data_IF_042166345370
#
_entry.id   IF_042166345370
#
_cell.length_a   1.000
_cell.length_b   1.000
_cell.length_c   1.000
_cell.angle_alpha   90.00
_cell.angle_beta   90.00
_cell.angle_gamma   90.00
#
_symmetry.space_group_name_H-M   'P 1'
#
loop_
_entity.id
_entity.type
_entity.pdbx_description
1 polymer ?
#
# COMPACT_ATOMS: atom_id res chain seq x y z
N UNK A 1 -13.75 32.72 35.43
CA UNK A 1 -14.98 32.57 34.66
C UNK A 1 -14.82 33.12 33.64
N UNK A 2 -15.14 33.85 32.92
CA UNK A 2 -15.17 34.43 31.88
C UNK A 2 -13.66 33.81 30.96
N UNK A 3 -12.68 33.97 31.68
CA UNK A 3 -11.32 33.69 30.73
C UNK A 3 -11.32 32.38 30.33
N UNK A 4 -11.89 31.61 31.49
CA UNK A 4 -11.38 29.81 31.54
C UNK A 4 -12.66 29.56 30.15
N UNK A 5 -14.00 30.23 29.76
CA UNK A 5 -15.02 29.84 29.07
C UNK A 5 -14.51 29.85 27.92
N UNK A 6 -13.11 30.89 27.65
CA UNK A 6 -12.87 31.57 26.51
C UNK A 6 -11.55 30.38 26.24
N UNK A 7 -10.65 30.09 27.03
CA UNK A 7 -9.56 28.79 26.86
C UNK A 7 -10.52 27.58 26.15
N UNK A 8 -11.82 27.04 27.23
CA UNK A 8 -12.13 25.92 26.61
C UNK A 8 -12.56 25.90 24.84
N UNK A 9 -12.96 27.02 24.70
CA UNK A 9 -13.88 27.45 23.37
C UNK A 9 -12.65 27.06 22.27
N UNK A 10 -11.70 27.71 22.60
CA UNK A 10 -10.38 27.92 21.06
C UNK A 10 -9.23 26.63 21.51
N UNK A 11 -9.59 26.13 22.55
CA UNK A 11 -9.21 24.50 22.55
C UNK A 11 -10.24 23.56 21.56
N UNK A 12 -11.76 23.68 22.13
CA UNK A 12 -12.30 22.92 21.38
C UNK A 12 -12.37 23.46 19.97
N UNK A 13 -12.02 24.91 19.31
CA UNK A 13 -11.97 25.43 17.63
C UNK A 13 -10.40 24.17 17.36
N UNK A 14 -9.66 24.58 17.88
CA UNK A 14 -8.13 24.21 17.62
C UNK A 14 -8.50 22.69 17.75
N UNK A 15 -8.99 21.82 18.31
CA UNK A 15 -9.63 20.21 18.12
C UNK A 15 -10.39 20.25 16.60
N UNK A 16 -11.40 20.76 16.28
CA UNK A 16 -12.17 21.10 15.21
C UNK A 16 -11.25 21.25 13.91
N UNK A 17 -10.56 22.09 14.03
CA UNK A 17 -9.37 22.20 12.92
C UNK A 17 -8.34 21.15 12.55
N UNK A 18 -8.19 20.91 13.64
CA UNK A 18 -7.11 19.18 13.94
C UNK A 18 -7.61 18.61 12.75
N UNK A 19 -9.17 17.89 13.57
CA UNK A 19 -9.97 16.88 12.86
C UNK A 19 -10.06 17.15 11.80
N UNK A 20 -10.60 18.25 11.03
CA UNK A 20 -10.73 18.50 9.92
C UNK A 20 -9.60 18.61 8.82
N UNK A 21 -8.76 18.86 9.52
CA UNK A 21 -7.03 18.78 8.50
C UNK A 21 -6.69 17.67 8.09
N UNK A 22 -7.22 16.72 9.35
CA UNK A 22 -6.79 15.28 9.26
C UNK A 22 -7.86 14.43 7.91
N UNK A 23 -9.03 14.85 8.62
CA UNK A 23 -10.34 14.59 7.50
C UNK A 23 -9.86 14.79 5.99
N UNK A 24 -9.40 15.59 5.61
CA UNK A 24 -8.94 16.38 4.71
C UNK A 24 -7.69 15.62 3.94
N UNK A 25 -6.50 15.13 4.43
CA UNK A 25 -5.48 14.56 4.38
C UNK A 25 -6.11 13.42 3.81
N UNK A 26 -6.63 12.52 4.43
CA UNK A 26 -7.17 11.40 4.50
C UNK A 26 -8.19 11.10 2.88
N UNK A 27 -8.69 12.27 2.57
CA UNK A 27 -9.46 12.24 1.15
C UNK A 27 -8.65 12.33 0.39
N UNK A 28 -7.24 13.14 0.44
CA UNK A 28 -6.54 13.71 -0.78
C UNK A 28 -6.00 12.86 -0.65
N UNK A 29 -5.45 11.31 -0.37
CA UNK A 29 -4.46 10.57 0.00
C UNK A 29 -5.51 9.09 -0.99
N UNK A 30 -7.22 8.78 -0.71
CA UNK A 30 -7.91 8.31 -1.25
C UNK A 30 -7.83 8.79 -2.76
N UNK A 31 -8.20 9.55 -2.89
CA UNK A 31 -8.63 10.13 -4.33
C UNK A 31 -7.22 9.81 -5.06
N UNK A 32 -5.97 10.33 -4.91
CA UNK A 32 -4.54 9.89 -5.32
C UNK A 32 -4.59 8.77 -5.45
N UNK A 33 -4.86 7.68 -4.79
CA UNK A 33 -4.65 6.10 -4.79
C UNK A 33 -5.72 5.91 -6.05
N UNK A 34 -6.85 6.34 -5.86
CA UNK A 34 -8.07 5.76 -7.13
C UNK A 34 -7.39 6.35 -8.52
N UNK A 35 -7.10 7.28 -8.37
CA UNK A 35 -6.75 8.48 -9.59
C UNK A 35 -5.31 7.38 -10.18
N UNK A 36 -4.58 7.19 -9.45
CA UNK A 36 -3.27 6.39 -10.22
C UNK A 36 -3.94 4.83 -10.14
N UNK A 37 -4.58 4.28 -9.62
CA UNK A 37 -5.01 2.92 -10.09
C UNK A 37 -5.72 3.08 -11.39
N UNK A 38 -6.49 4.17 -11.53
CA UNK A 38 -7.28 4.44 -13.39
C UNK A 38 -6.71 4.70 -13.95
N UNK A 39 -5.45 4.89 -13.60
CA UNK A 39 -3.95 5.39 -14.99
C UNK A 39 -3.63 4.21 -14.87
N UNK A 40 -2.84 3.39 -14.38
CA UNK A 40 -2.14 2.17 -14.50
C UNK A 40 -2.85 0.92 -14.66
N UNK A 41 -3.99 0.88 -14.86
CA UNK A 41 -4.78 -0.10 -15.18
C UNK A 41 -5.79 0.08 -15.68
N UNK A 42 -6.11 1.08 -17.05
CA UNK A 42 -7.07 1.75 -17.99
C UNK A 42 -8.51 0.49 -18.18
N UNK A 43 -8.08 -0.84 -18.09
CA UNK A 43 -8.96 -1.98 -18.32
C UNK A 43 -9.97 -2.08 -17.32
N UNK A 44 -9.44 -1.92 -15.91
CA UNK A 44 -9.74 -2.42 -15.03
C UNK A 44 -11.18 -1.20 -14.35
N UNK A 45 -12.40 -1.36 -13.61
CA UNK A 45 -12.69 -0.97 -13.25
C UNK A 45 -12.83 -0.41 -11.50
N UNK A 46 -12.52 1.06 -10.85
CA UNK A 46 -12.25 1.12 -9.95
C UNK A 46 -13.42 2.26 -9.51
N UNK A 47 -14.12 1.47 -8.43
CA UNK A 47 -15.18 2.17 -7.74
C UNK A 47 -14.71 2.62 -6.43
N UNK A 48 -14.96 3.78 -5.99
CA UNK A 48 -14.94 4.71 -4.84
C UNK A 48 -16.29 3.76 -3.88
N UNK A 49 -15.49 3.36 -2.59
CA UNK A 49 -16.74 2.94 -1.53
C UNK A 49 -17.62 3.65 -1.19
N UNK A 50 -18.79 3.93 -0.99
CA UNK A 50 -19.58 5.10 -0.82
C UNK A 50 -19.45 5.73 0.59
N UNK A 51 -19.06 6.97 0.94
CA UNK A 51 -19.18 7.70 1.65
C UNK A 51 -20.13 7.08 2.75
N UNK A 52 -20.23 6.59 4.06
CA UNK A 52 -21.09 6.74 4.94
C UNK A 52 -21.53 4.90 5.38
N UNK A 53 -21.18 4.44 4.14
CA UNK A 53 -21.20 2.53 4.54
C UNK A 53 -19.90 2.50 5.10
N UNK A 54 -19.27 1.91 6.38
CA UNK A 54 -18.29 1.36 6.48
C UNK A 54 -17.53 0.35 5.66
N UNK A 55 -16.94 0.81 4.99
CA UNK A 55 -15.85 0.31 3.83
C UNK A 55 -14.75 0.43 3.49
N UNK A 56 -14.09 -0.27 2.43
CA UNK A 56 -12.39 0.38 2.42
C UNK A 56 -12.63 1.27 1.21
N UNK A 57 -11.40 2.32 0.89
CA UNK A 57 -12.12 3.62 0.15
C UNK A 57 -11.99 3.09 -1.43
N UNK A 58 -11.70 1.99 -1.87
CA UNK A 58 -12.06 1.80 -3.33
C UNK A 58 -11.91 0.17 -4.02
N UNK A 59 -12.44 0.09 -4.89
CA UNK A 59 -12.23 -1.26 -4.99
C UNK A 59 -12.00 -1.39 -6.29
N UNK A 60 -10.94 -2.20 -6.86
CA UNK A 60 -10.48 -2.62 -8.02
C UNK A 60 -11.51 -3.58 -8.71
N UNK A 61 -11.91 -3.71 -9.94
CA UNK A 61 -12.31 -5.03 -10.52
C UNK A 61 -11.87 -5.17 -11.59
N UNK A 62 -11.20 -6.62 -12.00
CA UNK A 62 -10.04 -6.60 -12.82
C UNK A 62 -11.34 -6.87 -13.83
N UNK A 63 -10.88 -6.92 -14.88
CA UNK A 63 -11.23 -7.13 -16.37
C UNK A 63 -9.64 -7.53 -17.16
N UNK A 64 -9.99 -8.50 -17.84
CA UNK A 64 -8.93 -9.09 -18.95
C UNK A 64 -9.75 -9.72 -20.57
N UNK A 65 -8.98 -8.85 -21.45
CA UNK A 65 -9.74 -8.87 -23.18
C UNK A 65 -11.33 -9.32 -22.84
N UNK A 66 -11.53 -10.45 -23.31
CA UNK A 66 -12.73 -10.20 -23.62
C UNK A 66 -13.99 -10.81 -21.79
N UNK A 67 -13.22 -10.79 -20.70
CA UNK A 67 -13.63 -11.16 -19.49
C UNK A 67 -13.52 -10.05 -18.60
N UNK A 68 -15.15 -9.55 -18.18
CA UNK A 68 -15.58 -8.78 -17.02
C UNK A 68 -15.68 -9.50 -15.52
N UNK A 69 -15.13 -8.47 -14.91
CA UNK A 69 -15.16 -8.84 -13.81
C UNK A 69 -14.75 -10.28 -13.05
N UNK A 70 -13.57 -10.48 -13.63
CA UNK A 70 -12.88 -11.38 -13.42
C UNK A 70 -12.89 -12.14 -11.77
N UNK A 71 -12.34 -10.84 -10.98
CA UNK A 71 -11.83 -10.71 -9.58
C UNK A 71 -11.99 -9.42 -9.42
N UNK A 72 -12.18 -8.88 -7.99
CA UNK A 72 -12.14 -7.71 -7.70
C UNK A 72 -10.49 -7.58 -6.11
N UNK A 73 -10.61 -6.48 -6.13
CA UNK A 73 -9.25 -6.48 -5.24
C UNK A 73 -9.90 -4.66 -4.29
N UNK A 74 -9.89 -5.07 -2.71
CA UNK A 74 -10.37 -4.02 -2.07
C UNK A 74 -9.22 -3.59 -1.33
N UNK A 75 -9.42 -1.85 -1.49
CA UNK A 75 -8.05 -1.21 -1.14
C UNK A 75 -8.76 -0.31 0.47
N UNK A 76 -7.94 -0.02 1.15
CA UNK A 76 -8.12 0.93 2.40
C UNK A 76 -6.81 1.53 2.43
N UNK A 77 -7.03 2.86 2.31
CA UNK A 77 -5.93 3.98 2.50
C UNK A 77 -5.63 4.27 3.86
N UNK A 78 -4.72 4.47 4.65
CA UNK A 78 -4.23 5.00 5.92
C UNK A 78 -3.21 6.05 5.63
N UNK A 79 -3.34 7.16 6.32
CA UNK A 79 -2.85 8.44 6.98
C UNK A 79 -2.68 8.54 8.16
N UNK A 80 -1.94 8.03 9.08
CA UNK A 80 -1.66 7.97 10.90
C UNK A 80 -0.57 7.74 10.97
N UNK A 81 0.21 8.05 11.59
CA UNK A 81 1.16 8.11 12.62
C UNK A 81 1.62 6.39 13.13
N UNK A 82 0.45 5.49 13.54
CA UNK A 82 0.94 4.52 14.15
C UNK A 82 -0.01 3.53 13.28
N UNK A 83 0.12 2.18 12.91
CA UNK A 83 -0.74 1.57 12.82
C UNK A 83 -1.71 0.84 13.43
N UNK A 84 -2.51 0.31 13.34
CA UNK A 84 -3.85 -0.55 13.26
C UNK A 84 -3.90 -1.45 13.12
N UNK A 85 -3.64 -2.88 14.13
CA UNK A 85 -3.75 -3.93 13.54
C UNK A 85 -5.59 -4.36 13.62
N UNK A 86 -6.42 -3.28 14.17
CA UNK A 86 -7.86 -3.31 13.63
C UNK A 86 -8.17 -3.26 12.25
N UNK A 87 -7.32 -2.38 11.53
CA UNK A 87 -7.70 -2.04 10.08
C UNK A 87 -8.12 -3.44 9.41
N UNK A 88 -7.02 -4.37 9.57
CA UNK A 88 -6.79 -5.63 8.87
C UNK A 88 -8.15 -6.29 9.00
N UNK A 89 -8.41 -6.33 10.38
CA UNK A 89 -9.54 -7.19 10.52
C UNK A 89 -10.63 -6.55 10.19
N UNK A 90 -11.12 -5.15 10.26
CA UNK A 90 -12.22 -4.29 10.06
C UNK A 90 -12.32 -4.68 8.45
N UNK A 91 -11.40 -4.67 7.69
CA UNK A 91 -11.43 -5.04 5.95
C UNK A 91 -11.22 -6.31 5.80
N UNK A 92 -10.94 -6.98 6.42
CA UNK A 92 -11.10 -8.44 6.40
C UNK A 92 -13.07 -8.72 6.01
N UNK A 93 -13.71 -8.32 7.34
CA UNK A 93 -15.34 -8.05 7.56
C UNK A 93 -15.86 -8.00 6.60
N UNK A 94 -15.32 -6.18 6.02
CA UNK A 94 -15.93 -5.71 4.90
C UNK A 94 -15.94 -6.54 3.41
N UNK A 95 -14.32 -7.22 3.23
CA UNK A 95 -14.18 -7.99 2.24
C UNK A 95 -14.89 -9.42 2.31
N UNK A 96 -15.29 -10.15 3.24
CA UNK A 96 -16.21 -10.86 3.55
C UNK A 96 -17.78 -11.32 3.35
N UNK A 97 -18.16 -9.52 3.79
CA UNK A 97 -19.61 -9.20 3.21
C UNK A 97 -19.93 -8.93 1.87
N UNK A 98 -18.71 -8.88 1.11
CA UNK A 98 -18.67 -8.68 -0.01
C UNK A 98 -18.45 -9.12 -1.41
N UNK A 99 -17.82 -11.04 -0.30
CA UNK A 99 -17.13 -12.30 -1.57
C UNK A 99 -16.05 -11.61 -1.96
N UNK A 100 -15.16 -10.10 -1.30
CA UNK A 100 -14.24 -10.25 -1.99
C UNK A 100 -12.81 -10.95 -1.21
N UNK A 101 -11.83 -11.41 -1.49
CA UNK A 101 -10.56 -12.84 -1.28
C UNK A 101 -9.36 -11.62 -1.29
N UNK A 102 -9.20 -10.04 -1.66
CA UNK A 102 -7.79 -9.84 -1.80
C UNK A 102 -7.87 -8.76 -1.40
N UNK A 103 -7.05 -8.39 -0.21
CA UNK A 103 -7.47 -6.86 0.22
C UNK A 103 -6.30 -6.26 0.42
N UNK A 104 -6.08 -5.17 0.04
CA UNK A 104 -4.56 -4.13 0.51
C UNK A 104 -5.04 -2.94 1.21
N UNK A 105 -4.07 -2.85 2.18
CA UNK A 105 -3.88 -1.71 3.15
C UNK A 105 -2.26 -0.61 2.54
N UNK A 106 -2.60 0.64 1.90
CA UNK A 106 -1.98 1.59 1.49
C UNK A 106 -1.66 2.26 2.51
N UNK A 107 -0.66 2.43 3.98
CA UNK A 107 -0.55 3.58 4.64
C UNK A 107 0.89 4.55 3.84
N UNK A 108 0.88 5.60 4.63
CA UNK A 108 1.79 6.35 4.64
C UNK A 108 3.14 5.98 5.31
N UNK A 109 3.96 6.12 4.98
CA UNK A 109 5.48 5.41 5.53
C UNK A 109 5.49 5.58 7.18
N UNK A 110 5.35 6.82 7.94
CA UNK A 110 5.06 7.06 8.74
C UNK A 110 3.68 5.89 9.64
N UNK A 111 3.07 5.38 9.06
CA UNK A 111 2.04 4.52 9.58
C UNK A 111 2.43 2.97 9.08
N UNK A 112 3.69 2.40 9.04
CA UNK A 112 3.79 0.97 8.49
C UNK A 112 3.64 -0.02 9.47
N UNK A 113 3.27 -0.85 9.54
CA UNK A 113 3.55 -2.21 11.35
C UNK A 113 4.69 -2.35 11.34
N UNK A 114 5.21 -2.53 12.42
CA UNK A 114 6.89 -3.03 13.12
C UNK A 114 7.29 -3.68 12.56
N UNK A 115 6.20 -4.80 11.77
CA UNK A 115 7.21 -6.17 11.20
C UNK A 115 7.18 -5.66 9.85
N UNK A 116 7.56 -4.38 9.18
CA UNK A 116 7.78 -4.22 7.87
C UNK A 116 8.72 -3.96 7.51
N UNK A 117 9.05 -3.92 8.43
CA UNK A 117 11.31 -3.43 8.27
C UNK A 117 12.16 -4.99 7.79
N UNK A 118 11.31 -6.21 8.09
CA UNK A 118 11.82 -7.44 8.23
C UNK A 118 11.33 -7.58 6.75
N UNK A 119 10.26 -6.97 6.11
CA UNK A 119 9.88 -8.43 5.22
C UNK A 119 10.22 -6.88 3.89
N UNK A 120 10.51 -5.79 4.14
CA UNK A 120 11.00 -4.43 2.86
C UNK A 120 10.07 -4.01 1.99
N UNK A 121 8.82 -4.92 2.12
CA UNK A 121 8.35 -3.88 0.43
C UNK A 121 7.00 -4.10 1.05
N UNK A 122 6.31 -5.26 1.77
CA UNK A 122 5.00 -5.21 1.81
C UNK A 122 4.80 -6.58 3.52
N UNK A 123 3.67 -6.62 3.60
CA UNK A 123 3.53 -7.64 4.83
C UNK A 123 2.03 -8.24 4.46
N UNK A 124 2.23 -9.03 5.03
CA UNK A 124 0.69 -10.26 5.03
C UNK A 124 0.12 -10.29 6.14
N UNK A 125 -1.52 -10.44 5.75
CA UNK A 125 -1.90 -10.19 7.34
C UNK A 125 -3.01 -11.50 6.41
N UNK A 126 -3.88 -12.31 7.84
CA UNK A 126 -5.00 -13.07 7.66
C UNK A 126 -4.82 -14.47 6.51
N UNK A 127 -3.33 -14.95 6.45
CA UNK A 127 -3.41 -16.04 5.25
C UNK A 127 -3.48 -15.26 4.03
N UNK A 128 -2.91 -14.16 4.09
CA UNK A 128 -2.24 -13.69 2.61
C UNK A 128 -3.43 -13.21 2.12
N UNK A 129 -4.61 -12.83 2.93
CA UNK A 129 -5.75 -12.38 2.35
C UNK A 129 -5.76 -10.99 1.81
N UNK A 130 -4.90 -10.07 2.99
CA UNK A 130 -4.57 -8.42 3.15
C UNK A 130 -2.99 -8.37 3.09
N UNK A 131 -2.53 -7.86 2.02
CA UNK A 131 -1.68 -6.90 2.01
C UNK A 131 -1.19 -5.67 2.41
N UNK A 132 -0.48 -5.09 3.07
CA UNK A 132 -0.05 -3.68 3.64
C UNK A 132 1.07 -3.45 3.16
N UNK A 133 1.12 -2.59 2.19
CA UNK A 133 2.41 -1.67 1.26
C UNK A 133 2.44 0.15 1.85
N UNK A 134 3.42 0.15 1.65
CA UNK A 134 3.65 1.84 1.78
C UNK A 134 2.83 2.88 0.78
N UNK A 135 2.71 3.58 0.75
CA UNK A 135 2.02 4.62 -0.04
C UNK A 135 3.47 5.35 -1.30
N UNK A 136 4.01 4.30 -1.60
CA UNK A 136 4.72 4.18 -2.89
C UNK A 136 4.01 4.16 -4.16
N UNK A 137 3.98 4.60 -5.21
CA UNK A 137 3.55 4.31 -6.75
C UNK A 137 4.39 2.88 -7.02
N UNK A 138 5.69 2.59 -6.68
CA UNK A 138 6.04 1.51 -7.54
C UNK A 138 6.36 0.84 -6.65
N UNK A 139 6.24 0.69 -5.24
CA UNK A 139 5.47 -1.04 -5.00
C UNK A 139 4.16 -1.28 -5.03
N UNK A 140 3.20 0.02 -4.88
CA UNK A 140 1.08 -0.01 -5.20
C UNK A 140 1.69 -0.83 -6.93
N UNK A 141 2.22 -0.37 -8.11
CA UNK A 141 2.23 -1.49 -8.91
C UNK A 141 2.38 -2.63 -8.91
N UNK A 142 3.75 -2.94 -8.51
CA UNK A 142 4.16 -3.93 -8.18
C UNK A 142 3.69 -5.01 -7.71
N UNK A 143 2.94 -4.66 -6.27
CA UNK A 143 1.87 -5.66 -5.75
C UNK A 143 0.61 -5.76 -6.51
N UNK A 144 -0.01 -4.75 -7.11
CA UNK A 144 -1.55 -5.02 -7.39
C UNK A 144 -1.33 -5.58 -8.63
N UNK A 145 0.04 -5.46 -9.42
CA UNK A 145 -0.05 -6.52 -10.60
C UNK A 145 0.32 -7.25 -10.51
N UNK A 146 0.96 -7.99 -9.55
CA UNK A 146 1.68 -9.41 -9.01
C UNK A 146 0.15 -9.99 -8.22
N UNK A 147 -0.68 -9.56 -7.93
CA UNK A 147 -2.05 -9.77 -7.15
C UNK A 147 -2.93 -9.98 -8.76
N UNK A 148 -3.21 -9.15 -9.37
CA UNK A 148 -4.07 -8.99 -10.69
C UNK A 148 -3.64 -10.01 -11.47
N UNK A 149 -2.19 -10.68 -11.91
CA UNK A 149 -1.91 -11.42 -12.55
C UNK A 149 -2.28 -12.79 -12.14
N UNK A 150 -2.00 -13.19 -10.81
CA UNK A 150 -2.49 -14.47 -9.81
C UNK A 150 -4.04 -14.55 -10.04
N UNK A 151 -4.70 -13.48 -10.45
CA UNK A 151 -6.34 -13.68 -10.29
C UNK A 151 -7.05 -14.47 -11.67
N UNK A 152 -6.03 -13.23 -12.65
CA UNK A 152 -6.70 -14.01 -13.86
C UNK A 152 -6.23 -15.02 -14.57
N UNK A 153 -4.71 -15.39 -14.20
CA UNK A 153 -4.02 -17.21 -13.82
C UNK A 153 -5.26 -18.07 -13.44
N UNK A 154 -5.54 -17.80 -12.06
CA UNK A 154 -6.67 -18.60 -11.42
C UNK A 154 -7.87 -19.25 -12.32
N UNK A 155 -7.95 -17.88 -12.94
CA UNK A 155 -9.89 -17.66 -13.54
C UNK A 155 -9.54 -18.55 -15.20
N UNK A 156 -8.12 -18.73 -15.59
CA UNK A 156 -7.77 -19.18 -16.58
C UNK A 156 -8.18 -20.89 -16.13
N UNK A 157 -7.37 -21.61 -15.16
CA UNK A 157 -7.19 -22.71 -15.07
C UNK A 157 -8.71 -23.31 -14.61
N UNK A 158 -9.77 -22.69 -14.24
CA UNK A 158 -10.91 -23.09 -13.48
C UNK A 158 -11.97 -23.27 -14.84
N UNK A 159 -11.36 -22.53 -16.56
CA UNK A 159 -12.24 -23.12 -17.69
C UNK A 159 -11.41 -23.47 -18.45
N UNK A 160 -10.32 -23.52 -18.78
CA UNK A 160 -9.37 -24.29 -19.82
C UNK A 160 -8.86 -25.20 -19.65
N UNK A 161 -8.86 -26.57 -19.30
CA UNK A 161 -7.92 -27.82 -19.12
C UNK A 161 -6.87 -27.74 -19.71
N UNK A 162 -6.11 -26.69 -20.25
CA UNK A 162 -5.02 -27.02 -21.22
C UNK A 162 -4.32 -25.53 -21.25
N UNK A 163 -3.88 -25.51 -19.96
CA UNK A 163 -2.63 -24.54 -19.66
C UNK A 163 -1.11 -25.08 -20.82
N UNK A 164 -0.68 -24.24 -21.62
CA UNK A 164 0.41 -24.62 -22.13
C UNK A 164 1.25 -25.34 -21.68
N UNK A 165 1.71 -26.41 -21.45
CA UNK A 165 3.24 -27.21 -20.48
C UNK A 165 4.00 -26.35 -20.23
N UNK A 166 4.48 -25.31 -21.23
CA UNK A 166 5.47 -24.36 -21.13
C UNK A 166 4.95 -23.13 -20.29
N UNK A 167 3.64 -22.64 -19.96
CA UNK A 167 3.41 -21.96 -19.11
C UNK A 167 3.60 -22.55 -17.38
N UNK A 168 2.89 -23.61 -17.45
CA UNK A 168 2.74 -24.17 -16.13
C UNK A 168 4.40 -24.11 -15.58
N UNK A 169 5.55 -24.37 -16.83
CA UNK A 169 7.00 -24.78 -15.93
C UNK A 169 7.45 -23.11 -15.70
N UNK A 170 7.18 -22.28 -16.46
CA UNK A 170 7.42 -21.08 -16.41
C UNK A 170 6.94 -20.58 -15.23
N UNK A 171 5.78 -20.60 -14.32
CA UNK A 171 4.78 -20.46 -13.42
C UNK A 171 5.74 -21.23 -12.03
N UNK A 172 6.10 -22.59 -12.23
CA UNK A 172 7.06 -23.32 -11.50
C UNK A 172 8.18 -22.68 -11.07
N UNK A 173 8.92 -22.64 -12.02
CA UNK A 173 10.11 -21.79 -12.05
C UNK A 173 9.88 -20.27 -11.06
N UNK A 174 9.42 -19.07 -11.63
CA UNK A 174 9.14 -18.04 -11.29
C UNK A 174 8.80 -18.27 -9.25
N UNK A 175 7.95 -19.15 -9.40
CA UNK A 175 7.00 -19.38 -8.25
C UNK A 175 8.23 -19.92 -7.17
N UNK A 176 9.29 -20.51 -7.88
CA UNK A 176 10.61 -21.73 -6.99
C UNK A 176 11.08 -21.02 -6.45
N UNK A 177 11.86 -21.48 -5.44
CA UNK A 177 13.26 -20.54 -4.15
C UNK A 177 14.13 -20.28 -5.18
N UNK A 178 14.24 -21.08 -6.28
CA UNK A 178 15.40 -20.97 -7.30
C UNK A 178 15.50 -19.80 -8.37
N UNK A 179 14.27 -18.99 -8.70
CA UNK A 179 14.14 -17.66 -8.77
C UNK A 179 13.69 -16.56 -7.78
N UNK A 180 12.67 -17.01 -6.38
CA UNK A 180 12.36 -16.12 -5.60
C UNK A 180 13.94 -15.53 -4.74
N UNK A 181 14.54 -16.69 -4.26
CA UNK A 181 15.36 -16.31 -3.06
C UNK A 181 16.66 -15.55 -4.10
N UNK A 182 17.33 -15.73 -5.35
CA UNK A 182 18.30 -14.51 -6.20
C UNK A 182 17.51 -12.94 -6.35
N UNK A 183 15.89 -12.91 -6.43
CA UNK A 183 15.82 -11.41 -6.67
C UNK A 183 15.23 -11.09 -5.75
N UNK A 184 15.25 -12.05 -4.24
CA UNK A 184 14.77 -11.22 -2.79
C UNK A 184 16.57 -10.74 -2.63
N UNK A 185 17.23 -11.57 -2.78
CA UNK A 185 19.08 -11.03 -2.46
C UNK A 185 19.20 -9.85 -3.03
N UNK A 186 18.95 -9.62 -4.49
CA UNK A 186 19.21 -8.42 -4.81
C UNK A 186 18.38 -7.67 -4.89
N UNK A 187 17.41 -7.49 -4.23
CA UNK A 187 16.57 -6.12 -3.63
C UNK A 187 17.05 -5.93 -2.35
N UNK A 188 17.47 -7.02 -1.12
CA UNK A 188 17.85 -6.86 -0.25
C UNK A 188 19.10 -5.86 -0.42
N UNK A 189 20.10 -6.18 -1.38
CA UNK A 189 21.45 -5.45 -1.71
C UNK A 189 20.85 -4.31 -2.22
N UNK A 190 20.07 -3.64 -3.22
CA UNK A 190 19.71 -2.60 -3.06
C UNK A 190 19.39 -1.58 -2.48
N UNK A 191 18.05 -2.49 -1.38
CA UNK A 191 17.76 -1.56 -0.11
C UNK A 191 19.20 -1.28 0.85
N UNK A 192 19.87 -1.55 1.30
CA UNK A 192 21.59 -1.58 1.36
C UNK A 192 22.06 -0.77 0.79
N UNK A 193 22.31 -0.40 -0.39
CA UNK A 193 23.28 0.09 -1.28
C UNK A 193 22.40 1.33 -0.66
N UNK A 194 21.08 1.74 -0.74
CA UNK A 194 20.19 3.12 -0.39
C UNK A 194 20.15 3.19 0.61
N UNK A 195 20.38 2.30 1.36
CA UNK A 195 20.31 2.87 2.91
C UNK A 195 22.41 3.45 3.32
N UNK A 196 23.05 3.39 2.70
CA UNK A 196 24.43 3.41 2.74
C UNK A 196 24.87 4.67 1.95
N UNK A 197 24.33 4.80 1.07
CA UNK A 197 23.99 5.83 0.12
C UNK A 197 23.82 7.09 0.98
N UNK A 198 22.39 7.21 1.72
CA UNK A 198 21.81 7.94 2.44
C UNK A 198 23.01 8.08 4.01
N UNK A 199 23.30 7.13 4.64
CA UNK A 199 24.45 7.78 5.71
C UNK A 199 25.59 8.19 4.91
N UNK A 200 25.89 7.90 4.13
CA UNK A 200 27.29 8.77 3.24
C UNK A 200 27.08 9.96 2.85
N UNK A 201 25.58 10.48 2.35
CA UNK A 201 25.15 11.62 1.95
C UNK A 201 25.08 12.50 3.17
N UNK A 202 24.46 11.48 4.28
CA UNK A 202 24.39 12.52 6.03
C UNK A 202 25.72 12.69 6.50
N UNK A 203 26.63 11.92 6.61
CA UNK A 203 27.59 11.95 6.85
C UNK A 203 28.95 13.20 6.00
N UNK A 204 28.26 13.27 4.54
CA UNK A 204 29.52 14.26 3.74
C UNK A 204 28.64 15.61 4.09
N UNK A 205 27.12 15.87 4.10
CA UNK A 205 26.50 17.00 4.93
C UNK A 205 26.91 17.00 6.36
N UNK A 206 27.19 17.25 7.09
CA UNK A 206 27.64 16.95 7.94
C UNK A 206 29.48 17.39 8.03
N UNK A 207 30.28 16.97 7.27
CA UNK A 207 31.61 17.17 6.89
C UNK A 207 31.42 18.58 6.66
N UNK A 208 30.94 18.78 5.63
CA UNK A 208 30.55 20.18 4.85
C UNK A 208 30.00 21.17 5.77
N UNK A 209 29.52 21.25 6.28
CA UNK A 209 29.04 22.16 7.52
C UNK A 209 29.78 22.22 8.71
N UNK A 210 30.67 21.59 8.93
CA UNK A 210 31.91 21.46 10.16
C UNK A 210 32.96 22.42 9.27
N UNK A 211 33.73 21.86 8.28
CA UNK A 211 34.07 23.04 6.88
C UNK A 211 33.62 24.36 6.98
N UNK A 212 32.64 24.67 6.79
CA UNK A 212 32.22 26.27 6.59
C UNK A 212 32.38 26.98 8.03
N UNK A 213 31.69 26.18 9.42
CA UNK A 213 32.12 26.79 10.65
C UNK A 213 33.69 27.08 11.26
N UNK A 214 34.34 26.48 10.06
CA UNK A 214 36.06 26.89 10.53
C UNK A 214 36.42 27.83 9.63
N UNK A 215 35.88 28.64 8.91
CA UNK A 215 36.36 29.24 7.34
C UNK A 215 36.00 30.43 8.06
N UNK A 216 34.65 30.33 8.75
CA UNK A 216 34.09 31.85 9.13
C UNK A 216 34.39 32.26 10.60
N UNK A 217 35.52 31.31 11.59
CA UNK A 217 36.03 31.71 12.49
C UNK A 217 37.20 31.82 12.47
#
# INVERSE_FOLDING_TARGET
QKTEEMNKKTEEINRMVKQGSVELQGEVQEERLQDYLEKIFPDDDIEEVSKGVKGGDCIQTINYKDKLNIAKIYFESKDTKIFNEQWAKKLLKDMKAKGILNGIIVCSLSCLPADFNKQKSYVERHGNLITIIPMDYSIIHAVVNRIRSILILKTRENKDHEIPAVMKKCWEFLSSPKFILPVRDMMSEITNMKEQLDKDKTSFLLSFSKKEKSIVN
#
